data_IF_818876935188
#
_entry.id   IF_818876935188
#
_cell.length_a   1.000
_cell.length_b   1.000
_cell.length_c   1.000
_cell.angle_alpha   90.00
_cell.angle_beta   90.00
_cell.angle_gamma   90.00
#
_symmetry.space_group_name_H-M   'P 1'
#
loop_
_entity.id
_entity.type
_entity.pdbx_description
1 polymer ?
#
# COMPACT_ATOMS: atom_id res chain seq x y z
N UNK A 1 11.15 4.01 -0.60
CA UNK A 1 10.48 3.57 -2.16
C UNK A 1 10.54 4.47 -2.50
N UNK A 2 10.11 5.92 -2.77
CA UNK A 2 10.35 6.86 -3.55
C UNK A 2 11.66 6.83 -4.53
N UNK A 3 12.76 6.70 -3.53
CA UNK A 3 14.50 7.18 -4.65
C UNK A 3 13.90 5.43 -5.87
N UNK A 4 13.37 4.57 -5.47
CA UNK A 4 13.59 3.38 -6.32
C UNK A 4 12.40 3.60 -7.48
N UNK A 5 11.44 3.87 -7.15
CA UNK A 5 10.09 4.31 -7.87
C UNK A 5 10.68 5.32 -9.19
N UNK A 6 11.11 6.74 -8.58
CA UNK A 6 11.55 7.28 -9.67
C UNK A 6 12.64 6.95 -10.73
N UNK A 7 13.65 5.79 -10.20
CA UNK A 7 14.78 5.59 -10.30
C UNK A 7 14.65 4.57 -11.88
N UNK A 8 13.46 3.98 -12.09
CA UNK A 8 12.62 2.66 -12.75
C UNK A 8 11.69 3.56 -13.34
N UNK A 9 11.67 2.72 -14.80
CA UNK A 9 10.54 2.29 -15.02
C UNK A 9 9.36 1.45 -15.44
N UNK A 10 10.06 0.01 -14.71
CA UNK A 10 8.95 -0.90 -14.59
C UNK A 10 8.62 -0.13 -13.45
N UNK A 11 7.10 -1.53 -13.06
CA UNK A 11 6.57 -1.18 -11.93
C UNK A 11 6.97 -1.86 -10.41
N UNK A 12 6.83 -0.85 -9.93
CA UNK A 12 7.35 -0.94 -8.21
C UNK A 12 6.41 -1.28 -7.09
N UNK A 13 6.52 -2.71 -6.55
CA UNK A 13 5.56 -3.26 -5.56
C UNK A 13 6.70 -2.74 -4.14
N UNK A 14 5.99 -1.92 -3.28
CA UNK A 14 6.42 -1.75 -2.18
C UNK A 14 6.07 -2.84 -0.60
N UNK A 15 7.26 -3.71 0.11
CA UNK A 15 6.94 -4.98 0.30
C UNK A 15 7.73 -4.77 1.82
N UNK A 16 7.47 -4.73 2.70
CA UNK A 16 7.78 -4.72 4.28
C UNK A 16 7.34 -3.42 5.30
N UNK A 17 7.51 -3.32 6.30
CA UNK A 17 7.36 -2.17 7.45
C UNK A 17 5.80 -1.80 7.33
N UNK A 18 4.85 -2.52 6.58
CA UNK A 18 3.50 -1.93 6.74
C UNK A 18 3.09 -2.53 8.08
N UNK A 19 2.25 -1.76 9.03
CA UNK A 19 1.75 -1.72 10.36
C UNK A 19 0.44 -1.58 10.80
N UNK A 20 -0.38 -0.26 9.70
CA UNK A 20 -1.77 -0.05 9.56
C UNK A 20 -1.96 0.36 8.22
N UNK A 21 -3.13 0.38 7.27
CA UNK A 21 -3.83 0.72 6.12
C UNK A 21 -3.50 1.86 5.52
N UNK A 22 -2.84 2.70 6.61
CA UNK A 22 -1.85 3.82 6.11
C UNK A 22 -1.12 4.15 5.15
N UNK A 23 -0.32 2.74 6.20
CA UNK A 23 1.01 2.73 5.78
C UNK A 23 1.07 2.29 3.87
N UNK A 24 0.24 1.58 3.64
CA UNK A 24 -0.13 1.04 2.13
C UNK A 24 -0.52 2.07 1.46
N UNK A 25 -1.38 3.00 1.94
CA UNK A 25 -1.72 4.45 1.22
C UNK A 25 -0.50 5.61 0.87
N UNK A 26 0.49 5.45 2.07
CA UNK A 26 1.45 6.14 1.83
C UNK A 26 2.31 5.57 1.09
N UNK A 27 2.54 4.34 0.67
CA UNK A 27 3.55 3.72 -0.15
C UNK A 27 2.97 4.18 -1.60
N UNK A 28 1.91 4.17 -1.93
CA UNK A 28 1.28 4.58 -3.13
C UNK A 28 1.51 6.06 -3.30
N UNK A 29 1.07 7.01 -2.29
CA UNK A 29 0.92 8.59 -2.94
C UNK A 29 2.14 9.22 -2.26
N UNK A 30 3.02 8.98 -1.34
CA UNK A 30 4.26 9.87 -0.91
C UNK A 30 5.29 8.82 -1.53
N UNK A 31 5.23 7.15 -1.49
CA UNK A 31 6.36 6.59 -1.50
C UNK A 31 6.29 5.95 -3.18
N UNK A 32 5.34 6.77 -4.01
CA UNK A 32 5.67 6.33 -5.45
C UNK A 32 5.11 5.24 -5.94
N UNK A 33 5.28 3.93 -4.94
CA UNK A 33 4.96 2.83 -5.94
C UNK A 33 3.68 2.71 -6.42
N UNK A 34 3.70 1.46 -7.44
CA UNK A 34 2.31 0.91 -8.33
C UNK A 34 1.64 0.10 -7.45
N UNK A 35 2.46 -0.94 -6.28
CA UNK A 35 1.14 -1.53 -5.39
C UNK A 35 1.98 -1.72 -4.07
N UNK A 36 1.24 -2.03 -2.94
CA UNK A 36 1.72 -2.44 -1.60
C UNK A 36 1.51 -3.80 -1.11
N UNK A 37 2.17 -4.42 -0.64
CA UNK A 37 2.44 -5.77 -0.05
C UNK A 37 2.57 -5.58 1.30
N UNK A 38 1.17 -6.46 2.19
CA UNK A 38 1.34 -6.38 3.70
C UNK A 38 1.33 -7.96 3.60
N UNK A 39 1.64 -8.58 4.89
CA UNK A 39 1.46 -9.79 5.41
C UNK A 39 1.13 -9.97 7.15
N UNK A 40 1.69 -9.31 7.76
CA UNK A 40 1.43 -9.78 9.40
C UNK A 40 0.05 -8.99 9.43
N UNK A 41 -0.07 -7.95 9.27
CA UNK A 41 -1.60 -7.00 9.59
C UNK A 41 -3.04 -8.03 9.27
N UNK A 42 -2.38 -8.62 8.05
CA UNK A 42 -3.61 -9.70 7.20
C UNK A 42 -3.66 -10.65 8.24
N UNK A 43 -2.44 -11.62 8.31
CA UNK A 43 -2.05 -12.95 8.62
C UNK A 43 -2.84 -13.05 10.20
N UNK A 44 -2.80 -12.00 11.22
CA UNK A 44 -2.81 -11.93 12.27
C UNK A 44 -4.34 -11.28 12.51
N UNK A 45 -5.10 -10.68 11.36
CA UNK A 45 -6.47 -9.96 11.74
C UNK A 45 -6.30 -8.85 12.43
N UNK A 46 -5.45 -8.13 11.98
CA UNK A 46 -5.42 -6.85 12.64
C UNK A 46 -6.53 -5.86 12.09
N UNK A 47 -6.82 -6.30 10.68
CA UNK A 47 -7.05 -5.44 9.79
C UNK A 47 -7.36 -6.22 8.36
N UNK A 48 -8.57 -6.28 8.26
CA UNK A 48 -9.06 -7.02 7.21
C UNK A 48 -8.37 -6.65 5.92
N UNK A 49 -9.04 -6.82 4.55
CA UNK A 49 -8.40 -6.15 3.23
C UNK A 49 -9.70 -5.16 2.60
N UNK A 50 -10.94 -5.59 3.60
CA UNK A 50 -11.87 -4.58 2.62
C UNK A 50 -11.68 -3.29 3.64
N UNK A 51 -11.35 -3.37 5.31
CA UNK A 51 -11.05 -2.02 5.95
C UNK A 51 -9.98 -1.38 5.55
N UNK A 52 -8.74 -2.53 4.74
CA UNK A 52 -7.35 -1.63 3.79
C UNK A 52 -8.02 -0.96 2.79
N UNK A 53 -8.86 -1.71 1.98
CA UNK A 53 -9.86 -1.21 0.32
C UNK A 53 -10.04 0.19 1.03
N UNK A 54 -10.63 0.45 1.92
CA UNK A 54 -11.59 1.37 2.47
C UNK A 54 -10.76 2.45 2.71
N UNK A 55 -9.73 2.90 3.49
CA UNK A 55 -9.14 3.30 3.80
C UNK A 55 -7.93 4.38 2.20
N UNK A 56 -7.75 3.13 1.32
CA UNK A 56 -7.33 3.52 0.41
C UNK A 56 -8.10 4.03 -0.55
N UNK A 57 -9.63 4.12 -0.78
CA UNK A 57 -10.89 4.74 -1.34
C UNK A 57 -10.65 5.63 -0.82
N UNK A 58 -10.84 5.95 0.26
CA UNK A 58 -11.05 7.77 0.93
C UNK A 58 -9.96 8.37 1.14
N UNK A 59 -9.18 7.83 0.67
CA UNK A 59 -7.31 8.34 0.38
C UNK A 59 -7.53 8.94 -1.34
N UNK A 60 -8.34 8.53 -1.89
CA UNK A 60 -8.40 8.54 -3.10
C UNK A 60 -7.66 7.73 -4.60
N UNK A 61 -7.04 6.82 -3.77
CA UNK A 61 -6.51 5.51 -4.01
C UNK A 61 -7.33 4.98 -5.33
N UNK A 62 -7.68 4.63 -6.18
CA UNK A 62 -8.35 3.68 -6.77
C UNK A 62 -8.35 2.54 -6.38
N UNK A 63 -9.38 1.62 -6.22
CA UNK A 63 -9.16 -0.09 -5.91
C UNK A 63 -10.32 -0.88 -6.29
N UNK A 64 -9.80 -2.07 -6.48
CA UNK A 64 -10.95 -2.81 -6.91
C UNK A 64 -11.70 -3.43 -5.94
N UNK A 65 -13.11 -3.44 -5.48
CA UNK A 65 -13.41 -4.21 -4.39
C UNK A 65 -13.70 -5.58 -4.41
#
# INVERSE_FOLDING_TARGET
>A
TAAVSEAVSIPVVASGGAGRPEHLADAIQVGKADAALAASIFHFGEYSIRETKQVMFDRGIPVRF
#
